data_IF_338850905836
#
_entry.id   IF_338850905836
#
_cell.length_a   1.000
_cell.length_b   1.000
_cell.length_c   1.000
_cell.angle_alpha   90.00
_cell.angle_beta   90.00
_cell.angle_gamma   90.00
#
_symmetry.space_group_name_H-M   'P 1'
#
loop_
_entity.id
_entity.type
_entity.pdbx_description
1 polymer ?
#
# COMPACT_ATOMS: atom_id res chain seq x y z
N UNK A 1 -3.46 23.71 0.56
CA UNK A 1 -1.91 24.34 -0.06
C UNK A 1 -1.24 23.95 2.04
N UNK A 2 -0.96 22.86 2.02
CA UNK A 2 0.21 23.25 3.20
C UNK A 2 1.18 23.69 3.22
N UNK A 3 1.55 24.53 4.31
CA UNK A 3 2.77 25.13 4.64
C UNK A 3 3.25 24.44 5.26
N UNK A 4 4.65 23.71 4.59
CA UNK A 4 5.70 23.11 5.36
C UNK A 4 6.21 24.20 6.09
N UNK A 5 6.56 23.91 7.63
CA UNK A 5 7.01 24.31 8.90
C UNK A 5 8.30 23.84 9.01
N UNK A 6 9.92 24.31 9.03
CA UNK A 6 10.77 23.87 9.37
C UNK A 6 10.54 24.98 10.59
N UNK A 7 11.77 23.53 11.56
CA UNK A 7 12.08 24.02 12.61
C UNK A 7 13.55 24.68 12.57
N UNK A 8 13.53 25.91 14.22
CA UNK A 8 14.82 26.42 14.10
C UNK A 8 16.04 25.62 13.54
N UNK A 9 16.17 24.66 14.12
CA UNK A 9 17.47 23.48 14.05
C UNK A 9 17.44 23.53 12.67
N UNK A 10 16.13 22.85 11.80
CA UNK A 10 16.20 22.52 10.19
C UNK A 10 16.58 23.95 9.47
N UNK A 11 16.28 24.41 10.02
CA UNK A 11 16.48 26.32 9.08
C UNK A 11 18.28 26.31 9.18
N UNK A 12 18.85 25.74 10.28
CA UNK A 12 20.34 26.07 10.24
C UNK A 12 21.32 25.10 9.66
N UNK A 13 20.46 24.32 10.05
CA UNK A 13 21.02 22.95 8.73
C UNK A 13 20.92 23.38 7.12
N UNK A 14 19.74 23.43 7.05
CA UNK A 14 19.69 24.09 5.26
C UNK A 14 20.54 25.19 5.01
N UNK A 15 20.48 26.17 5.93
CA UNK A 15 22.09 27.38 5.36
C UNK A 15 23.16 27.41 5.06
N UNK A 16 23.91 25.93 6.09
CA UNK A 16 24.73 25.35 6.53
C UNK A 16 25.14 24.34 4.63
N UNK A 17 24.19 24.03 4.04
CA UNK A 17 24.57 23.13 2.91
C UNK A 17 25.15 24.43 1.87
N UNK A 18 26.46 24.12 1.58
CA UNK A 18 27.18 25.08 0.56
C UNK A 18 26.22 24.69 -0.78
N UNK A 19 26.13 26.24 -1.40
CA UNK A 19 25.20 26.40 -2.60
C UNK A 19 26.72 25.78 -3.70
N UNK A 20 26.59 25.71 -4.90
CA UNK A 20 27.31 25.08 -6.11
C UNK A 20 27.81 26.98 -6.07
N UNK A 21 29.12 26.99 -6.02
CA UNK A 21 30.16 27.97 -6.98
C UNK A 21 29.74 28.07 -8.99
N UNK A 22 29.33 27.02 -9.14
CA UNK A 22 29.11 26.58 -10.87
C UNK A 22 27.44 27.08 -10.98
N UNK A 23 27.16 27.95 -11.62
CA UNK A 23 25.85 28.69 -12.47
C UNK A 23 25.44 27.64 -13.18
N UNK A 24 25.38 26.42 -12.90
CA UNK A 24 24.83 25.33 -13.84
C UNK A 24 23.05 25.01 -12.76
N UNK A 25 21.97 25.12 -13.65
CA UNK A 25 20.01 25.04 -13.30
C UNK A 25 20.69 23.83 -13.01
N UNK A 26 19.69 23.77 -12.16
CA UNK A 26 19.13 22.21 -11.52
C UNK A 26 18.25 21.18 -12.66
N UNK A 27 18.70 20.15 -12.47
CA UNK A 27 18.41 19.40 -12.56
C UNK A 27 17.89 17.64 -12.37
N UNK A 28 16.36 17.61 -12.91
CA UNK A 28 15.98 16.10 -12.22
C UNK A 28 16.39 15.14 -12.66
N UNK A 29 17.12 14.55 -11.67
CA UNK A 29 18.05 13.08 -11.77
C UNK A 29 17.17 11.82 -10.91
N UNK A 30 16.72 10.77 -11.75
CA UNK A 30 16.54 9.59 -11.40
C UNK A 30 17.56 8.72 -11.06
N UNK A 31 17.80 8.06 -9.80
CA UNK A 31 18.74 7.67 -8.73
C UNK A 31 19.01 6.20 -9.13
N UNK A 32 17.44 5.45 -9.54
CA UNK A 32 17.31 4.03 -9.86
C UNK A 32 17.60 3.55 -11.17
N UNK A 33 17.89 4.42 -11.82
CA UNK A 33 18.49 4.29 -13.70
C UNK A 33 20.06 4.75 -13.70
N UNK A 34 21.00 3.78 -14.33
CA UNK A 34 21.78 4.01 -14.75
C UNK A 34 22.11 5.41 -15.17
N UNK A 35 21.22 5.60 -16.21
CA UNK A 35 21.09 6.79 -17.22
C UNK A 35 21.12 8.23 -16.42
N UNK A 36 20.38 8.18 -15.18
CA UNK A 36 19.91 8.75 -14.69
C UNK A 36 18.60 9.90 -15.02
N UNK A 37 18.05 9.39 -15.81
CA UNK A 37 16.93 9.75 -16.95
C UNK A 37 15.82 8.78 -16.34
N UNK A 38 14.18 9.81 -16.00
CA UNK A 38 13.28 8.85 -16.08
C UNK A 38 13.02 7.84 -17.10
N UNK A 39 12.75 7.06 -16.44
CA UNK A 39 12.05 5.92 -17.29
C UNK A 39 10.63 5.59 -16.83
N UNK A 40 8.97 5.15 -17.79
CA UNK A 40 7.94 4.33 -16.95
C UNK A 40 8.78 3.46 -16.45
N UNK A 41 9.20 2.82 -17.57
CA UNK A 41 9.57 1.35 -17.61
C UNK A 41 10.66 1.01 -16.25
N UNK A 42 11.50 1.73 -15.99
CA UNK A 42 12.81 1.99 -14.93
C UNK A 42 11.48 1.96 -13.67
N UNK A 43 10.86 2.69 -13.42
CA UNK A 43 10.18 3.57 -12.15
C UNK A 43 9.14 2.25 -11.66
N UNK A 44 8.84 1.60 -12.93
CA UNK A 44 7.67 0.66 -12.90
C UNK A 44 8.04 -0.21 -11.72
N UNK A 45 9.38 -1.05 -12.67
CA UNK A 45 10.58 -2.17 -11.84
C UNK A 45 10.68 -2.15 -10.62
N UNK A 46 10.85 -0.36 -10.25
CA UNK A 46 11.47 -0.05 -8.98
C UNK A 46 9.88 -0.28 -8.13
N UNK A 47 9.12 0.38 -8.77
CA UNK A 47 7.89 0.01 -7.86
C UNK A 47 7.37 -1.39 -7.24
N UNK A 48 7.49 -1.88 -8.15
CA UNK A 48 6.96 -3.15 -8.39
C UNK A 48 8.02 -3.97 -7.14
N UNK A 49 9.11 -4.07 -7.45
CA UNK A 49 10.62 -4.39 -6.58
C UNK A 49 10.50 -4.50 -5.08
N UNK A 50 9.88 -2.45 -4.91
CA UNK A 50 9.52 -2.24 -3.19
C UNK A 50 8.26 -2.69 -2.50
N UNK A 51 7.22 -3.17 -3.71
CA UNK A 51 5.96 -3.42 -3.39
C UNK A 51 6.28 -4.88 -2.90
N UNK A 52 7.10 -5.85 -3.73
CA UNK A 52 7.32 -7.13 -3.47
C UNK A 52 8.29 -6.85 -1.90
N UNK A 53 9.49 -5.84 -2.21
CA UNK A 53 10.34 -6.17 -0.86
C UNK A 53 9.35 -6.26 0.83
N UNK A 54 8.37 -5.41 0.81
CA UNK A 54 7.39 -4.67 1.41
C UNK A 54 6.03 -6.31 1.85
N UNK A 55 6.06 -6.86 0.86
CA UNK A 55 5.23 -8.07 0.98
C UNK A 55 6.24 -9.07 1.38
N UNK A 56 7.38 -9.45 1.15
CA UNK A 56 7.93 -10.47 1.49
C UNK A 56 8.80 -10.33 2.90
N UNK A 57 8.23 -9.83 3.78
CA UNK A 57 8.30 -9.82 5.21
C UNK A 57 6.82 -10.78 5.51
N UNK A 58 5.97 -11.06 4.78
CA UNK A 58 4.90 -12.00 4.91
C UNK A 58 5.22 -13.13 4.42
N UNK A 59 6.05 -13.96 4.52
CA UNK A 59 6.34 -15.65 4.33
C UNK A 59 5.16 -16.23 4.79
N UNK A 60 4.28 -15.84 5.84
CA UNK A 60 2.67 -16.59 6.17
C UNK A 60 1.92 -16.36 4.81
N UNK A 61 1.40 -15.09 4.56
CA UNK A 61 0.94 -15.00 3.50
C UNK A 61 1.39 -15.57 2.34
N UNK A 62 2.44 -15.90 1.74
CA UNK A 62 2.92 -16.59 0.69
C UNK A 62 2.38 -18.04 1.15
N UNK A 63 2.98 -18.37 1.95
CA UNK A 63 2.59 -19.88 2.26
C UNK A 63 1.36 -20.13 1.98
N UNK A 64 0.26 -18.93 3.10
CA UNK A 64 -1.12 -19.23 2.90
C UNK A 64 -1.76 -19.54 1.55
N UNK A 65 -1.30 -18.68 0.17
CA UNK A 65 -1.38 -18.64 -0.99
C UNK A 65 -1.44 -20.13 -1.27
N UNK A 66 0.09 -20.43 -1.03
CA UNK A 66 0.67 -21.42 -2.41
C UNK A 66 -0.48 -23.01 -1.58
N UNK A 67 -0.67 -22.79 -0.11
CA UNK A 67 -1.51 -24.03 0.32
C UNK A 67 -3.36 -24.14 -0.10
N UNK A 68 -3.92 -22.24 -0.49
CA UNK A 68 -5.03 -22.87 -0.66
C UNK A 68 -5.09 -22.91 -2.23
N UNK A 69 -4.16 -22.81 -3.03
CA UNK A 69 -4.19 -23.57 -4.45
C UNK A 69 -4.04 -24.59 -4.87
N UNK A 70 -3.06 -25.08 -3.42
CA UNK A 70 -2.51 -26.51 -3.40
C UNK A 70 -4.08 -27.59 -3.10
N UNK A 71 -4.90 -26.97 -2.34
CA UNK A 71 -5.76 -27.96 -2.26
C UNK A 71 -6.93 -28.62 -2.49
N UNK A 72 -7.48 -29.79 -2.68
CA UNK A 72 -8.24 -30.60 -3.10
C UNK A 72 -9.35 -30.00 -2.84
N UNK A 73 -10.06 -28.31 -3.46
CA UNK A 73 -11.52 -28.16 -3.04
C UNK A 73 -11.69 -27.33 -4.30
N UNK A 74 -12.83 -27.49 -4.15
CA UNK A 74 -13.41 -26.89 -5.43
C UNK A 74 -13.06 -25.53 -5.79
N UNK A 75 -12.89 -24.94 -7.40
CA UNK A 75 -12.47 -23.73 -7.72
C UNK A 75 -12.99 -22.71 -7.03
N UNK A 76 -14.43 -22.59 -7.13
CA UNK A 76 -15.13 -21.96 -6.89
C UNK A 76 -14.91 -21.13 -5.01
N UNK A 77 -14.74 -22.06 -4.63
CA UNK A 77 -14.32 -22.03 -2.74
C UNK A 77 -12.95 -21.23 -2.44
N UNK A 78 -12.11 -21.74 -3.49
CA UNK A 78 -10.85 -21.01 -3.46
C UNK A 78 -10.96 -19.44 -4.42
N UNK A 79 -11.83 -19.64 -5.25
CA UNK A 79 -12.30 -17.64 -5.57
C UNK A 79 -13.10 -16.87 -4.33
N UNK A 80 -13.87 -17.90 -3.86
CA UNK A 80 -14.50 -17.16 -2.74
C UNK A 80 -13.48 -16.39 -1.56
N UNK A 81 -12.73 -18.02 -0.96
CA UNK A 81 -11.32 -17.27 -0.05
C UNK A 81 -10.67 -16.10 -0.19
N UNK A 82 -10.56 -15.83 -1.57
CA UNK A 82 -9.05 -15.15 -2.14
C UNK A 82 -9.92 -14.18 -2.47
N UNK A 83 -11.25 -13.55 -2.55
CA UNK A 83 -12.00 -12.29 -2.59
C UNK A 83 -12.25 -11.85 -1.29
N UNK A 84 -12.52 -13.00 -0.19
CA UNK A 84 -12.95 -12.60 1.10
C UNK A 84 -11.61 -11.86 1.92
N UNK A 85 -10.34 -12.30 1.72
CA UNK A 85 -9.25 -11.94 2.17
C UNK A 85 -8.80 -10.55 2.04
N UNK A 86 -8.93 -10.13 0.25
CA UNK A 86 -8.85 -9.07 0.04
C UNK A 86 -10.12 -7.85 0.40
N UNK A 87 -10.71 -8.11 0.71
CA UNK A 87 -11.98 -7.45 1.27
C UNK A 87 -12.58 -6.76 -0.05
N UNK A 88 -13.00 -7.96 -1.04
CA UNK A 88 -13.40 -7.76 -2.57
C UNK A 88 -14.91 -7.98 -2.03
N UNK A 89 -15.46 -8.89 -0.97
CA UNK A 89 -16.83 -9.48 -1.03
C UNK A 89 -17.83 -7.66 -0.57
N UNK A 90 -18.85 -7.82 -0.80
CA UNK A 90 -19.80 -6.91 -0.02
C UNK A 90 -20.39 -7.63 1.24
N UNK A 91 -19.19 -7.78 1.85
CA UNK A 91 -19.65 -8.20 3.22
C UNK A 91 -19.91 -6.85 4.14
N UNK A 92 -21.12 -7.40 5.28
CA UNK A 92 -21.65 -6.28 5.77
C UNK A 92 -20.40 -5.35 6.48
N UNK A 93 -19.44 -6.32 7.44
CA UNK A 93 -18.04 -4.85 8.02
C UNK A 93 -17.43 -4.16 6.63
N UNK A 94 -17.36 -4.71 5.33
CA UNK A 94 -17.21 -4.02 4.24
C UNK A 94 -17.52 -2.95 3.97
N UNK A 95 -18.74 -2.70 3.70
CA UNK A 95 -20.31 -2.07 3.37
C UNK A 95 -19.34 -1.00 4.45
N UNK A 96 -19.76 -1.24 6.12
CA UNK A 96 -19.37 -0.36 7.20
C UNK A 96 -18.40 0.18 6.77
N UNK A 97 -17.21 -0.49 6.75
CA UNK A 97 -16.11 0.28 6.36
C UNK A 97 -15.53 1.27 5.25
N UNK A 98 -16.41 1.23 4.25
CA UNK A 98 -16.93 1.65 2.55
C UNK A 98 -17.77 2.85 3.08
N UNK A 99 -18.52 2.74 4.29
CA UNK A 99 -19.57 3.89 4.60
C UNK A 99 -20.59 3.85 3.53
N UNK A 100 -21.01 2.66 2.89
CA UNK A 100 -22.57 2.30 2.11
C UNK A 100 -23.56 2.08 3.10
N UNK A 101 -23.37 1.72 3.93
CA UNK A 101 -24.29 1.36 5.53
C UNK A 101 -23.88 2.08 6.76
N UNK A 102 -24.30 2.31 7.31
CA UNK A 102 -24.41 3.10 8.76
C UNK A 102 -24.55 2.56 9.52
N UNK A 103 -25.35 1.59 9.71
CA UNK A 103 -25.56 0.87 10.99
C UNK A 103 -24.48 -0.67 11.54
N UNK A 104 -23.89 -0.80 12.72
CA UNK A 104 -23.25 -2.03 13.03
C UNK A 104 -24.33 -2.85 13.75
N UNK A 105 -25.11 -3.24 13.02
CA UNK A 105 -25.98 -4.30 13.46
C UNK A 105 -25.76 -5.57 12.76
N UNK A 106 -26.37 -6.96 13.40
CA UNK A 106 -26.43 -7.93 13.18
C UNK A 106 -27.86 -8.13 11.82
N UNK A 107 -27.71 -8.64 10.67
CA UNK A 107 -28.54 -8.45 9.50
C UNK A 107 -30.25 -9.58 10.37
N UNK A 108 -29.55 -10.67 10.73
CA UNK A 108 -30.30 -11.62 11.52
C UNK A 108 -31.11 -11.61 12.40
N UNK A 109 -30.32 -10.91 13.87
CA UNK A 109 -31.04 -10.82 14.99
C UNK A 109 -31.17 -8.70 15.67
N UNK A 110 -30.77 -8.38 14.90
CA UNK A 110 -31.17 -6.67 14.90
C UNK A 110 -30.78 -5.99 16.19
N UNK A 111 -29.69 -6.94 16.86
CA UNK A 111 -29.10 -6.78 18.00
C UNK A 111 -27.76 -6.25 17.38
N UNK A 112 -26.80 -5.18 18.42
CA UNK A 112 -25.64 -4.64 18.07
C UNK A 112 -24.59 -5.39 18.69
N UNK A 113 -23.17 -5.72 18.05
CA UNK A 113 -21.93 -6.23 18.18
C UNK A 113 -22.19 -7.70 18.73
N UNK A 114 -22.14 -8.09 18.57
CA UNK A 114 -21.95 -9.84 19.19
C UNK A 114 -23.00 -10.69 19.37
N UNK A 115 -23.72 -11.17 18.00
CA UNK A 115 -24.77 -12.59 17.81
C UNK A 115 -23.55 -13.55 17.86
N UNK A 116 -23.33 -14.28 19.35
CA UNK A 116 -22.50 -15.52 19.91
C UNK A 116 -23.58 -16.49 19.34
#
# INVERSE_FOLDING_TARGET
MGKLHFTFSEINLILSIPLSLRDVGDRVIWHFERERRFSVRGAYHFARSELVRRLASNSQVEFFWRTLWKACILGKVKICVWRSCYDALPTHTNLLKRKVIQEDGCISCGQGLKCR
#
